data_IF_062108103392
#
_entry.id   IF_062108103392
#
_cell.length_a   1.000
_cell.length_b   1.000
_cell.length_c   1.000
_cell.angle_alpha   90.00
_cell.angle_beta   90.00
_cell.angle_gamma   90.00
#
_symmetry.space_group_name_H-M   'P 1'
#
loop_
_entity.id
_entity.type
_entity.pdbx_description
1 polymer ?
#
# COMPACT_ATOMS: atom_id res chain seq x y z
N UNK A 1 -2.33 -6.44 -49.10
CA UNK A 1 -3.10 -6.92 -47.62
C UNK A 1 -1.90 -7.55 -46.64
N UNK A 2 -0.75 -8.11 -46.80
CA UNK A 2 0.05 -8.56 -45.79
C UNK A 2 0.75 -7.14 -44.74
N UNK A 3 0.77 -6.25 -45.45
CA UNK A 3 0.97 -5.16 -45.04
C UNK A 3 0.27 -4.93 -43.58
N UNK A 4 -1.37 -4.40 -44.01
CA UNK A 4 -2.29 -4.28 -43.38
C UNK A 4 -2.38 -5.13 -42.48
N UNK A 5 -2.42 -6.84 -42.37
CA UNK A 5 -1.86 -7.47 -41.63
C UNK A 5 -1.04 -7.66 -40.21
N UNK A 6 -0.03 -7.20 -40.89
CA UNK A 6 1.30 -7.19 -40.11
C UNK A 6 0.99 -5.42 -38.92
N UNK A 7 0.23 -4.36 -39.66
CA UNK A 7 0.20 -3.03 -38.60
C UNK A 7 -1.41 -3.96 -37.65
N UNK A 8 -1.90 -4.55 -38.27
CA UNK A 8 -3.40 -5.33 -37.40
C UNK A 8 -2.72 -5.95 -35.72
N UNK A 9 -1.83 -6.78 -36.65
CA UNK A 9 -1.30 -7.83 -35.27
C UNK A 9 -0.12 -7.20 -34.57
N UNK A 10 0.55 -5.84 -34.66
CA UNK A 10 1.23 -5.06 -33.92
C UNK A 10 0.15 -4.03 -33.21
N UNK A 11 -0.87 -3.95 -33.43
CA UNK A 11 -1.91 -3.39 -32.47
C UNK A 11 -2.69 -4.10 -31.71
N UNK A 12 -2.65 -5.10 -32.05
CA UNK A 12 -3.51 -6.11 -30.89
C UNK A 12 -1.95 -6.28 -29.61
N UNK A 13 -0.94 -6.55 -30.23
CA UNK A 13 0.25 -6.74 -29.14
C UNK A 13 0.21 -5.83 -27.71
N UNK A 14 -0.29 -4.50 -27.88
CA UNK A 14 0.20 -3.92 -27.05
C UNK A 14 -0.87 -3.51 -25.88
N UNK A 15 -2.03 -5.03 -25.83
CA UNK A 15 -3.14 -5.14 -24.96
C UNK A 15 -3.18 -6.08 -23.51
N UNK A 16 -1.33 -6.23 -23.65
CA UNK A 16 -0.98 -7.34 -22.34
C UNK A 16 -1.04 -5.74 -21.38
N UNK A 17 -1.73 -5.10 -20.82
CA UNK A 17 -1.47 -4.49 -19.62
C UNK A 17 -0.97 -5.00 -18.40
N UNK A 18 0.08 -5.12 -17.83
CA UNK A 18 0.49 -6.15 -17.11
C UNK A 18 0.00 -5.11 -15.86
N UNK A 19 -1.48 -5.61 -15.00
CA UNK A 19 -1.44 -5.62 -13.34
C UNK A 19 -0.65 -5.42 -12.44
N UNK A 20 0.01 -4.48 -12.37
CA UNK A 20 1.64 -4.96 -11.64
C UNK A 20 0.89 -4.39 -10.34
N UNK A 21 1.15 -6.18 -9.50
CA UNK A 21 0.83 -5.90 -8.11
C UNK A 21 2.02 -5.35 -7.35
N UNK A 22 1.47 -4.37 -6.59
CA UNK A 22 2.37 -3.42 -6.14
C UNK A 22 2.47 -3.42 -4.42
N UNK A 23 2.87 -2.89 -3.52
CA UNK A 23 3.19 -2.89 -1.81
C UNK A 23 2.45 -2.10 -1.36
N UNK A 24 1.61 -3.11 -0.60
CA UNK A 24 0.77 -2.75 0.90
C UNK A 24 1.64 -1.96 1.75
N UNK A 25 0.91 -1.05 2.48
CA UNK A 25 1.78 -0.31 3.92
C UNK A 25 0.45 -0.49 4.83
N UNK A 26 0.06 -0.95 5.90
CA UNK A 26 -0.57 -1.04 6.90
C UNK A 26 -0.23 -0.43 8.00
N UNK A 27 -0.87 0.90 8.51
CA UNK A 27 -0.08 1.55 10.26
C UNK A 27 -1.31 0.97 11.01
N UNK A 28 -1.19 1.04 12.19
CA UNK A 28 -2.08 0.65 13.29
C UNK A 28 -1.31 2.09 14.46
N UNK A 29 -2.83 2.37 15.51
CA UNK A 29 -1.79 2.51 16.79
C UNK A 29 -2.01 1.50 17.94
N UNK A 30 -0.80 1.57 18.32
CA UNK A 30 -0.82 0.16 19.66
C UNK A 30 -2.05 0.34 20.77
N UNK A 31 -1.94 2.09 21.10
CA UNK A 31 -2.55 2.59 22.25
C UNK A 31 -4.45 2.78 21.78
N UNK A 32 -4.57 2.90 20.29
CA UNK A 32 -5.78 2.64 20.21
C UNK A 32 -6.18 4.41 19.33
N UNK A 33 -5.33 5.08 19.22
CA UNK A 33 -5.50 5.95 18.43
C UNK A 33 -6.40 6.40 16.85
N UNK A 34 -7.08 7.31 17.24
CA UNK A 34 -7.60 7.40 15.64
C UNK A 34 -6.70 8.58 15.24
N UNK A 35 -6.16 8.24 13.76
CA UNK A 35 -6.01 8.84 12.78
C UNK A 35 -6.42 8.89 11.58
N UNK A 36 -5.94 10.01 10.74
CA UNK A 36 -5.94 9.73 9.24
C UNK A 36 -4.71 9.78 8.69
N UNK A 37 -4.90 8.75 7.54
CA UNK A 37 -3.26 8.83 7.00
C UNK A 37 -3.42 9.36 5.27
N UNK A 38 -2.20 10.03 4.92
CA UNK A 38 -1.86 10.46 3.70
C UNK A 38 -0.78 9.84 3.45
N UNK A 39 -0.65 9.07 2.18
CA UNK A 39 0.39 8.98 1.66
C UNK A 39 0.24 9.16 0.38
N UNK A 40 1.87 9.78 0.01
CA UNK A 40 1.95 10.37 -1.33
C UNK A 40 1.36 11.69 -1.00
N UNK A 41 0.70 12.45 -0.24
CA UNK A 41 0.11 13.64 -0.76
C UNK A 41 -1.44 12.77 -1.06
N UNK A 42 -1.89 11.93 -0.50
CA UNK A 42 -3.71 11.13 -1.22
C UNK A 42 -3.61 10.62 0.32
N UNK A 43 -4.79 11.49 0.79
CA UNK A 43 -5.92 10.40 2.06
C UNK A 43 -6.38 9.69 1.83
N UNK A 44 -6.03 8.67 2.49
CA UNK A 44 -6.54 7.02 2.31
C UNK A 44 -7.90 6.57 2.71
N UNK A 45 -8.10 7.06 4.42
CA UNK A 45 -9.16 6.57 4.67
C UNK A 45 -10.05 8.21 5.05
N UNK A 46 -11.47 8.15 4.93
CA UNK A 46 -11.97 9.66 4.77
C UNK A 46 -12.42 9.72 6.87
N UNK A 47 -12.48 9.13 7.12
CA UNK A 47 -12.78 9.03 8.54
C UNK A 47 -11.72 8.86 9.46
N UNK A 48 -11.38 8.93 10.51
CA UNK A 48 -10.25 8.63 11.34
C UNK A 48 -10.07 7.39 11.81
N UNK A 49 -9.57 6.28 11.81
CA UNK A 49 -9.41 4.92 12.36
C UNK A 49 -8.11 4.54 13.51
N UNK A 50 -8.15 3.23 14.03
CA UNK A 50 -6.99 2.83 14.29
C UNK A 50 -6.35 2.28 13.57
N UNK A 51 -6.71 1.52 12.13
CA UNK A 51 -5.80 1.30 11.29
C UNK A 51 -6.37 1.30 10.51
N UNK A 52 -5.31 1.55 9.07
CA UNK A 52 -4.97 2.14 7.86
C UNK A 52 -4.83 1.07 6.90
N UNK A 53 -5.02 0.58 6.02
CA UNK A 53 -3.95 0.20 4.91
C UNK A 53 -4.12 0.99 3.38
N UNK A 54 -3.06 1.30 3.22
CA UNK A 54 -2.74 1.62 1.84
C UNK A 54 -2.68 1.09 0.82
N UNK A 55 -3.31 0.27 -0.45
CA UNK A 55 -2.78 -0.57 -1.41
C UNK A 55 -2.12 -0.17 -2.46
N UNK A 56 -1.51 -1.18 -3.32
CA UNK A 56 -1.07 -0.65 -4.41
C UNK A 56 0.21 0.13 -4.64
N UNK A 57 0.85 0.49 -3.59
CA UNK A 57 2.13 1.61 -3.70
C UNK A 57 3.03 1.39 -4.64
N UNK A 58 3.62 1.69 -5.81
CA UNK A 58 3.87 1.46 -6.74
C UNK A 58 5.56 1.79 -6.23
N UNK A 59 5.95 2.47 -5.51
CA UNK A 59 7.14 2.68 -5.16
C UNK A 59 7.91 2.03 -3.98
N UNK A 60 8.69 1.46 -3.86
CA UNK A 60 9.69 1.19 -2.51
C UNK A 60 9.51 1.82 -1.20
N UNK A 61 8.91 3.57 -1.75
CA UNK A 61 9.69 3.95 -0.48
C UNK A 61 7.92 5.00 -0.77
N UNK A 62 7.91 5.16 0.17
CA UNK A 62 6.22 6.22 0.77
C UNK A 62 6.54 7.21 1.16
N UNK A 63 5.93 8.80 1.22
CA UNK A 63 5.70 10.04 2.32
C UNK A 63 4.86 9.59 2.74
N UNK A 64 4.61 9.67 4.17
CA UNK A 64 3.80 9.11 5.47
C UNK A 64 3.17 10.31 5.96
N UNK A 65 2.05 10.88 6.28
CA UNK A 65 2.07 12.02 7.18
C UNK A 65 0.46 11.20 7.82
N UNK A 66 0.90 10.77 9.46
CA UNK A 66 -0.19 10.57 10.31
C UNK A 66 -0.70 11.86 10.71
N UNK A 67 -1.95 11.98 10.59
CA UNK A 67 -2.92 13.18 11.59
C UNK A 67 -3.63 12.40 12.59
N UNK A 68 -3.17 12.74 14.23
CA UNK A 68 -3.96 12.37 14.91
C UNK A 68 -5.31 13.21 14.98
N UNK A 69 -6.70 12.33 15.01
CA UNK A 69 -7.86 13.09 15.03
C UNK A 69 -8.54 14.07 16.52
N UNK A 70 -7.60 13.24 17.76
CA UNK A 70 -7.33 14.59 18.88
C UNK A 70 -7.23 15.89 18.85
N UNK A 71 -6.51 16.62 18.02
CA UNK A 71 -5.94 17.89 17.24
C UNK A 71 -5.35 18.20 18.47
N UNK A 72 -4.59 17.47 19.31
CA UNK A 72 -3.12 18.07 20.05
C UNK A 72 -2.10 17.01 20.79
N UNK A 73 -2.38 15.85 19.15
CA UNK A 73 -0.64 15.09 19.32
C UNK A 73 -0.39 15.46 17.94
N UNK A 74 0.88 15.75 18.01
CA UNK A 74 1.75 16.79 16.58
C UNK A 74 1.92 15.33 15.79
N UNK A 75 1.62 15.67 14.55
CA UNK A 75 1.54 14.93 13.22
C UNK A 75 2.79 13.94 13.23
N UNK A 76 2.63 12.84 12.25
CA UNK A 76 4.03 12.54 12.48
C UNK A 76 4.07 12.48 10.85
N UNK A 77 5.62 12.63 10.38
CA UNK A 77 6.10 12.94 9.06
C UNK A 77 6.78 12.07 9.14
N UNK A 78 7.47 11.16 7.70
CA UNK A 78 8.28 10.19 7.11
C UNK A 78 8.30 10.48 5.68
N UNK A 79 9.28 11.30 5.34
CA UNK A 79 9.25 11.22 3.71
C UNK A 79 10.05 10.16 2.85
N UNK A 80 10.33 9.52 3.65
CA UNK A 80 11.12 7.97 2.45
C UNK A 80 11.09 7.08 3.72
N UNK A 81 9.38 6.66 4.10
CA UNK A 81 9.26 5.16 4.51
C UNK A 81 9.33 4.02 3.74
N UNK A 82 10.02 3.03 4.15
CA UNK A 82 10.32 1.85 3.21
C UNK A 82 9.60 0.64 3.58
N UNK A 83 9.09 0.69 2.60
CA UNK A 83 7.69 -0.48 2.06
C UNK A 83 7.91 -1.81 1.42
N UNK A 84 9.77 -1.35 0.68
CA UNK A 84 10.00 -2.86 -0.20
C UNK A 84 10.41 -3.75 1.02
N UNK A 85 11.38 -4.69 0.70
CA UNK A 85 12.09 -5.68 1.21
C UNK A 85 13.90 -5.05 0.83
N UNK A 86 14.68 -4.97 1.81
CA UNK A 86 15.90 -4.45 1.40
C UNK A 86 16.77 -4.88 1.21
N UNK A 87 17.56 -4.67 0.01
CA UNK A 87 18.61 -5.43 -0.31
C UNK A 87 18.43 -6.77 -0.75
N UNK A 88 17.37 -7.09 -1.66
CA UNK A 88 16.59 -8.08 -2.50
C UNK A 88 15.87 -7.94 -3.59
N UNK A 89 16.96 -8.00 -4.73
CA UNK A 89 16.03 -8.07 -6.15
C UNK A 89 16.41 -9.53 -6.52
N UNK A 90 14.99 -9.98 -6.87
CA UNK A 90 13.71 -9.08 -7.21
C UNK A 90 12.92 -9.66 -6.09
N UNK A 91 12.77 -8.62 -4.60
CA UNK A 91 11.90 -9.33 -3.20
C UNK A 91 10.48 -8.29 -4.21
N UNK A 92 9.62 -9.27 -4.54
CA UNK A 92 8.38 -9.20 -5.19
C UNK A 92 7.30 -8.32 -4.07
N UNK A 93 6.11 -7.97 -4.51
CA UNK A 93 5.38 -6.89 -4.03
C UNK A 93 5.26 -7.55 -2.36
N UNK A 94 5.36 -6.50 -1.68
CA UNK A 94 5.39 -6.74 -0.24
C UNK A 94 4.16 -6.00 0.44
N UNK A 95 3.77 -7.02 1.96
CA UNK A 95 2.76 -5.91 2.67
C UNK A 95 3.73 -5.41 3.68
N UNK A 96 3.76 -4.38 3.94
CA UNK A 96 4.38 -3.92 5.34
C UNK A 96 3.35 -3.48 5.87
N UNK A 97 3.89 -3.34 7.41
CA UNK A 97 3.32 -3.11 8.42
C UNK A 97 4.18 -1.98 9.35
N UNK A 98 3.69 -1.15 9.99
CA UNK A 98 4.26 -0.10 10.49
C UNK A 98 3.11 0.02 12.00
N UNK A 99 3.25 0.49 13.22
CA UNK A 99 3.01 0.75 14.24
C UNK A 99 2.93 1.80 14.96
N UNK A 100 2.24 2.58 15.45
CA UNK A 100 2.27 4.24 15.94
C UNK A 100 2.45 3.75 17.88
N UNK A 101 3.47 3.69 18.45
CA UNK A 101 3.45 3.37 19.55
C UNK A 101 4.20 4.72 20.52
N UNK A 102 3.55 4.50 21.46
CA UNK A 102 4.19 5.81 22.55
C UNK A 102 5.52 5.32 23.02
N UNK A 103 6.64 6.43 23.21
CA UNK A 103 7.36 6.34 24.29
C UNK A 103 7.94 7.59 25.17
N UNK A 104 7.24 7.98 26.47
CA UNK A 104 7.59 8.70 27.43
C UNK A 104 6.67 9.82 26.82
N UNK A 105 5.49 9.89 26.09
CA UNK A 105 4.56 10.92 25.80
C UNK A 105 4.82 11.12 24.30
N UNK A 106 6.02 10.73 23.59
CA UNK A 106 6.42 11.17 22.41
C UNK A 106 5.27 9.97 21.30
N UNK A 107 4.87 9.84 20.69
CA UNK A 107 4.15 8.60 19.64
C UNK A 107 5.48 8.75 18.44
N UNK A 108 5.43 7.65 17.89
CA UNK A 108 6.53 7.31 17.32
C UNK A 108 6.31 6.16 16.02
N UNK A 109 6.62 6.00 14.87
CA UNK A 109 6.27 4.90 13.75
C UNK A 109 7.33 4.08 13.92
N UNK A 110 6.79 3.19 13.94
CA UNK A 110 8.21 1.91 14.39
C UNK A 110 7.57 0.49 13.21
N UNK A 111 8.67 -0.41 12.96
CA UNK A 111 8.39 -0.87 11.77
C UNK A 111 7.89 -2.47 12.62
N UNK A 112 6.84 -3.28 12.44
CA UNK A 112 6.17 -4.18 13.18
C UNK A 112 6.67 -5.46 12.21
N UNK A 113 6.30 -5.60 11.11
CA UNK A 113 6.08 -6.82 10.25
C UNK A 113 6.50 -6.47 9.12
N UNK A 114 7.27 -7.40 8.10
CA UNK A 114 6.92 -7.38 6.72
C UNK A 114 6.75 -8.44 6.43
N UNK A 115 5.22 -8.78 5.21
CA UNK A 115 5.48 -10.43 4.53
C UNK A 115 5.15 -10.20 2.91
N UNK A 116 5.46 -11.57 2.30
CA UNK A 116 5.23 -11.30 0.20
C UNK A 116 3.55 -11.12 1.04
N UNK A 117 3.33 -10.20 -0.15
CA UNK A 117 2.05 -9.09 -0.49
C UNK A 117 1.08 -10.71 -0.78
N UNK A 118 -0.54 -10.94 -0.31
CA UNK A 118 -0.86 -12.71 -0.76
C UNK A 118 -1.74 -12.16 -1.83
N UNK A 119 -1.19 -12.69 -2.97
CA UNK A 119 -2.22 -12.65 -4.24
C UNK A 119 -3.46 -13.37 -4.37
N UNK A 120 -4.28 -13.33 -3.91
CA UNK A 120 -5.12 -13.97 -4.36
C UNK A 120 -5.11 -14.47 -5.69
N UNK A 121 -4.55 -15.58 -6.32
CA UNK A 121 -5.08 -15.87 -7.81
C UNK A 121 -6.01 -16.91 -7.91
N UNK A 122 -7.31 -16.81 -6.87
CA UNK A 122 -8.16 -17.91 -7.04
C UNK A 122 -9.37 -17.68 -8.06
N UNK A 123 -9.89 -17.97 -9.10
CA UNK A 123 -10.67 -17.71 -9.98
C UNK A 123 -11.69 -17.71 -9.48
N UNK A 124 -12.60 -16.49 -8.72
CA UNK A 124 -13.77 -16.49 -8.26
C UNK A 124 -14.89 -17.41 -8.50
N UNK A 125 -15.34 -18.66 -7.94
CA UNK A 125 -16.24 -19.63 -8.37
C UNK A 125 -17.70 -19.03 -8.07
N UNK A 126 -18.32 -18.36 -8.40
CA UNK A 126 -19.67 -17.84 -8.10
C UNK A 126 -20.34 -19.27 -8.63
N UNK A 127 -20.84 -19.86 -7.10
CA UNK A 127 -21.52 -20.88 -7.50
C UNK A 127 -22.71 -20.06 -7.57
N UNK A 128 -23.58 -20.11 -8.66
CA UNK A 128 -25.23 -19.71 -8.26
C UNK A 128 -25.57 -21.20 -8.32
N UNK A 129 -26.38 -21.01 -6.56
CA UNK A 129 -27.23 -21.88 -6.49
C UNK A 129 -28.41 -21.67 -6.93
N UNK A 130 -29.26 -21.82 -7.79
CA UNK A 130 -30.57 -22.39 -8.67
C UNK A 130 -31.25 -22.96 -7.98
#
# INVERSE_FOLDING_TARGET
>A
MKKLLCLLAFLTATLFASAQINHDLTIYSEDGDLFTLVVNGQTINAEPATSVTAKDIAFDFAKVVIRFADGTTPDIERKNLQIAAPGTTPSGPMATVYKIKEKKGEKNLRFASRSAKHIQNTPVIIINNH
#
